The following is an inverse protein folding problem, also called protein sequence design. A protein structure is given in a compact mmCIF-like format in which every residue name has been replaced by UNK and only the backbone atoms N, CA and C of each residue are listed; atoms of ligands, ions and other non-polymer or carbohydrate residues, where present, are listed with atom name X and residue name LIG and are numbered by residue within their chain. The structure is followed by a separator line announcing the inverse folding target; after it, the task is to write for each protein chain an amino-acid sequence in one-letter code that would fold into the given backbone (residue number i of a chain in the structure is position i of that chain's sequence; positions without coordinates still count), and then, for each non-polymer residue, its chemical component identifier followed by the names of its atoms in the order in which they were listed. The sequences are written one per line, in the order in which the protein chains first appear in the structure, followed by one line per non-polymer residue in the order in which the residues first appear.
data_IF_280466162096
#
_entry.id   IF_280466162096
#
_cell.length_a   1.000
_cell.length_b   1.000
_cell.length_c   1.000
_cell.angle_alpha   90.00
_cell.angle_beta   90.00
_cell.angle_gamma   90.00
#
_symmetry.space_group_name_H-M   'P 1'
#
loop_
_entity.id
_entity.type
_entity.pdbx_description
1 polymer ?
#
# COMPACT_ATOMS: atom_id res chain seq x y z
N UNK A 1 0.89 -20.59 -51.95
CA UNK A 1 1.81 -19.58 -50.37
C UNK A 1 2.62 -20.87 -49.72
N UNK A 2 3.74 -20.89 -50.05
CA UNK A 2 4.77 -22.04 -49.77
C UNK A 2 4.74 -22.41 -48.16
N UNK A 3 4.43 -23.44 -47.61
CA UNK A 3 5.15 -24.22 -46.21
C UNK A 3 5.99 -23.41 -45.77
N UNK A 4 7.37 -22.74 -46.12
CA UNK A 4 8.42 -22.14 -45.75
C UNK A 4 8.05 -20.44 -45.11
N UNK A 5 7.12 -19.85 -46.45
CA UNK A 5 6.47 -18.22 -46.12
C UNK A 5 6.14 -18.35 -44.65
N UNK A 6 5.03 -19.00 -44.45
CA UNK A 6 4.57 -19.79 -43.15
C UNK A 6 5.33 -19.05 -41.65
N UNK A 7 6.29 -20.29 -42.09
CA UNK A 7 7.43 -20.48 -41.03
C UNK A 7 7.35 -19.04 -41.26
N UNK A 8 8.75 -18.33 -41.67
CA UNK A 8 9.04 -16.80 -41.60
C UNK A 8 8.10 -16.02 -41.22
N UNK A 9 7.02 -15.96 -41.62
CA UNK A 9 5.69 -14.98 -40.91
C UNK A 9 5.42 -14.94 -39.56
N UNK A 10 5.17 -17.04 -38.98
CA UNK A 10 5.22 -16.80 -37.42
C UNK A 10 6.22 -16.50 -36.78
N UNK A 11 7.68 -17.10 -36.82
CA UNK A 11 8.87 -16.56 -36.59
C UNK A 11 8.91 -14.74 -36.71
N UNK A 12 8.72 -14.21 -37.41
CA UNK A 12 8.30 -12.74 -37.44
C UNK A 12 7.75 -12.44 -36.13
N UNK A 13 6.40 -13.19 -36.51
CA UNK A 13 5.04 -12.73 -35.31
C UNK A 13 5.80 -12.95 -34.10
N UNK A 14 6.42 -13.67 -33.68
CA UNK A 14 6.77 -14.02 -32.28
C UNK A 14 8.12 -13.13 -31.88
N UNK A 15 8.72 -13.04 -32.88
CA UNK A 15 9.95 -11.82 -32.93
C UNK A 15 9.33 -10.72 -32.36
N UNK A 16 8.29 -10.57 -33.28
CA UNK A 16 7.69 -8.67 -33.32
C UNK A 16 7.18 -8.98 -31.67
N UNK A 17 6.52 -9.94 -30.71
CA UNK A 17 5.84 -9.80 -29.54
C UNK A 17 6.82 -9.81 -28.55
N UNK A 18 7.82 -10.54 -28.95
CA UNK A 18 8.78 -10.40 -28.16
C UNK A 18 9.66 -9.02 -27.52
N UNK A 19 10.10 -8.05 -28.96
CA UNK A 19 10.08 -7.14 -28.96
C UNK A 19 9.28 -5.90 -28.86
N UNK A 20 8.04 -6.07 -28.69
CA UNK A 20 6.96 -5.25 -27.97
C UNK A 20 7.56 -5.58 -26.46
N UNK A 21 6.81 -7.22 -26.13
CA UNK A 21 7.44 -6.86 -24.40
C UNK A 21 8.78 -6.33 -23.64
N UNK A 22 9.87 -6.54 -24.43
CA UNK A 22 11.10 -5.84 -23.96
C UNK A 22 10.79 -4.70 -24.09
N UNK A 23 10.16 -3.63 -25.36
CA UNK A 23 10.13 -2.67 -25.09
C UNK A 23 9.00 -2.23 -24.33
N UNK A 24 8.35 -2.46 -23.97
CA UNK A 24 7.48 -2.12 -22.75
C UNK A 24 8.03 -2.31 -21.09
N UNK A 25 9.31 -3.29 -21.39
CA UNK A 25 9.69 -3.83 -19.88
C UNK A 25 10.40 -2.71 -19.51
N UNK A 26 11.26 -2.60 -21.03
CA UNK A 26 12.13 -1.19 -20.60
C UNK A 26 11.67 0.39 -20.45
N UNK A 27 10.81 0.60 -21.17
CA UNK A 27 9.89 1.88 -20.82
C UNK A 27 9.45 1.99 -19.28
N UNK A 28 8.94 0.41 -18.60
CA UNK A 28 8.52 0.82 -17.34
C UNK A 28 9.91 0.73 -16.47
N UNK A 29 10.99 0.13 -17.22
CA UNK A 29 12.47 -0.20 -16.19
C UNK A 29 13.03 1.26 -15.41
N UNK A 30 12.94 2.22 -17.53
CA UNK A 30 13.43 3.66 -17.06
C UNK A 30 12.27 4.41 -16.46
N UNK A 31 11.16 4.46 -16.20
CA UNK A 31 9.93 5.02 -15.30
C UNK A 31 10.32 4.48 -14.34
N UNK A 32 10.21 3.39 -13.79
CA UNK A 32 10.57 3.11 -12.46
C UNK A 32 11.58 3.54 -11.60
N UNK A 33 12.73 3.53 -12.68
CA UNK A 33 14.38 4.54 -12.60
C UNK A 33 14.09 5.90 -11.76
N UNK A 34 13.12 6.81 -13.12
CA UNK A 34 12.87 8.03 -12.31
C UNK A 34 11.70 8.44 -11.19
N UNK A 35 11.33 7.23 -11.26
CA UNK A 35 9.94 7.08 -9.95
C UNK A 35 11.26 7.07 -8.81
N UNK A 36 12.17 6.11 -9.07
CA UNK A 36 12.84 5.66 -7.66
C UNK A 36 14.39 6.98 -7.57
N UNK A 37 14.36 7.81 -8.58
CA UNK A 37 15.06 8.68 -8.03
C UNK A 37 14.18 9.85 -7.53
N UNK A 38 13.19 10.10 -8.28
CA UNK A 38 12.27 11.39 -7.67
C UNK A 38 11.96 10.83 -5.92
N UNK A 39 11.39 9.60 -6.05
CA UNK A 39 11.31 8.98 -4.48
C UNK A 39 12.42 8.83 -3.76
N UNK A 40 13.79 8.97 -3.69
CA UNK A 40 14.92 8.67 -3.47
C UNK A 40 15.42 10.31 -2.49
N UNK A 41 14.28 10.63 -2.41
CA UNK A 41 14.63 11.50 -1.37
C UNK A 41 13.80 11.05 0.49
N UNK A 42 13.17 10.14 0.42
CA UNK A 42 12.55 9.46 1.43
C UNK A 42 12.92 7.96 1.70
N UNK A 43 13.88 7.25 2.48
CA UNK A 43 14.31 5.90 3.05
C UNK A 43 15.06 5.61 1.86
N UNK A 44 16.43 5.57 2.87
CA UNK A 44 17.05 4.75 3.68
C UNK A 44 16.82 4.12 4.36
N UNK A 45 16.50 2.91 4.26
CA UNK A 45 16.90 1.57 6.09
C UNK A 45 16.52 0.46 5.11
N UNK A 46 17.12 -0.16 4.50
CA UNK A 46 18.09 -1.37 5.22
C UNK A 46 17.86 -2.41 4.97
N UNK A 47 18.84 -3.06 4.62
CA UNK A 47 18.13 -4.65 4.44
C UNK A 47 18.14 -5.89 5.57
N UNK A 48 18.01 -7.02 5.47
CA UNK A 48 18.30 -8.28 5.84
C UNK A 48 17.37 -8.62 6.70
N UNK A 49 17.39 -9.94 7.26
CA UNK A 49 17.04 -10.95 7.45
C UNK A 49 15.90 -11.45 8.78
N UNK A 50 14.77 -11.92 8.37
CA UNK A 50 14.26 -12.71 9.54
C UNK A 50 15.47 -13.00 10.82
N UNK A 51 14.99 -13.32 12.12
CA UNK A 51 14.54 -14.58 12.35
C UNK A 51 13.18 -14.34 13.68
N UNK A 52 12.62 -15.50 13.42
CA UNK A 52 11.73 -16.32 14.40
C UNK A 52 11.89 -15.92 15.79
N UNK A 53 11.77 -15.20 16.99
CA UNK A 53 11.58 -15.38 18.09
C UNK A 53 9.71 -15.43 19.01
N UNK A 54 9.02 -16.10 19.07
CA UNK A 54 8.29 -16.06 19.97
C UNK A 54 8.74 -16.05 21.59
N UNK A 55 8.55 -14.96 22.06
CA UNK A 55 9.17 -14.90 24.01
C UNK A 55 8.64 -13.76 24.51
N UNK A 56 7.04 -14.16 25.37
CA UNK A 56 6.06 -13.03 25.74
C UNK A 56 7.11 -12.59 27.06
N UNK A 57 6.54 -11.37 27.27
CA UNK A 57 6.27 -10.62 28.91
C UNK A 57 6.64 -9.41 29.07
N UNK A 58 5.53 -8.73 29.53
CA UNK A 58 5.09 -7.09 29.67
C UNK A 58 6.11 -6.79 30.31
N UNK A 59 5.85 -5.04 30.25
CA UNK A 59 5.51 -3.91 31.40
C UNK A 59 6.12 -2.55 30.46
N UNK A 60 5.40 -1.36 30.19
CA UNK A 60 5.63 -0.21 30.24
C UNK A 60 4.86 0.97 29.45
N UNK A 61 3.96 1.15 29.69
CA UNK A 61 3.36 2.40 29.36
C UNK A 61 3.67 3.20 28.20
N UNK A 62 2.10 2.97 26.84
CA UNK A 62 2.13 3.75 26.55
C UNK A 62 1.04 3.69 25.04
N UNK A 63 -0.17 3.69 25.19
CA UNK A 63 -1.35 3.02 25.38
C UNK A 63 -1.43 2.88 23.36
N UNK A 64 -0.57 2.07 23.14
CA UNK A 64 -0.55 1.44 21.37
C UNK A 64 -1.66 -0.11 21.68
N UNK A 65 -2.97 0.01 21.13
CA UNK A 65 -4.01 -0.03 21.59
C UNK A 65 -4.11 -0.78 20.02
N UNK A 66 -3.31 -1.99 19.75
CA UNK A 66 -4.00 -2.83 18.27
C UNK A 66 -5.32 -3.15 18.58
N UNK A 67 -6.28 -2.60 17.19
CA UNK A 67 -7.68 -3.04 17.63
C UNK A 67 -7.81 -3.90 16.77
N UNK A 68 -8.50 -5.04 17.29
CA UNK A 68 -8.83 -6.16 16.41
C UNK A 68 -10.41 -5.86 16.67
N UNK A 69 -10.77 -4.63 16.07
CA UNK A 69 -12.70 -4.95 16.26
C UNK A 69 -13.04 -5.76 15.74
N UNK A 70 -13.86 -6.53 15.85
CA UNK A 70 -14.42 -7.45 15.51
C UNK A 70 -15.40 -7.86 14.17
N UNK A 71 -15.07 -9.12 13.80
CA UNK A 71 -15.47 -9.53 12.74
C UNK A 71 -16.68 -8.88 12.26
N UNK A 72 -16.06 -8.16 10.54
CA UNK A 72 -16.98 -8.36 9.84
C UNK A 72 -15.76 -8.03 8.28
N UNK A 73 -15.64 -9.27 7.47
CA UNK A 73 -15.23 -9.35 6.26
C UNK A 73 -14.45 -8.23 5.74
N UNK A 74 -13.09 -9.06 5.89
CA UNK A 74 -11.77 -8.36 5.46
C UNK A 74 -10.73 -7.67 5.79
N UNK A 75 -9.76 -8.93 6.38
CA UNK A 75 -8.51 -8.09 6.71
C UNK A 75 -7.72 -7.25 6.14
N UNK A 76 -8.11 -6.54 6.68
CA UNK A 76 -7.32 -5.01 6.49
C UNK A 76 -6.70 -4.53 7.83
N UNK A 77 -5.26 -5.11 7.18
CA UNK A 77 -4.09 -4.38 8.68
C UNK A 77 -4.57 -3.26 8.90
N UNK A 78 -5.37 -2.61 9.49
CA UNK A 78 -5.94 -1.03 9.88
C UNK A 78 -4.29 -0.41 10.17
N UNK A 79 -3.59 0.23 9.56
CA UNK A 79 -2.24 0.99 10.43
C UNK A 79 -2.92 1.80 11.18
N UNK A 80 -2.26 2.07 12.03
CA UNK A 80 -1.45 2.46 13.06
C UNK A 80 -2.51 3.77 13.00
N UNK A 81 -3.87 3.95 14.04
CA UNK A 81 -4.57 5.45 13.91
C UNK A 81 -3.86 6.03 15.05
N UNK A 82 -3.40 6.65 14.80
CA UNK A 82 -2.94 8.10 16.00
C UNK A 82 -3.94 9.06 16.49
N UNK A 83 -4.77 8.92 17.50
CA UNK A 83 -5.73 9.76 18.22
C UNK A 83 -5.10 11.18 18.90
N UNK A 84 -5.19 12.04 18.85
CA UNK A 84 -4.98 12.91 19.77
C UNK A 84 -6.33 13.61 20.09
N UNK A 85 -5.67 13.40 21.74
CA UNK A 85 -7.31 14.34 22.11
C UNK A 85 -8.97 14.13 21.94
N UNK A 86 -8.79 12.98 21.19
CA UNK A 86 -10.27 12.20 20.70
C UNK A 86 -10.12 10.85 21.33
N UNK A 87 -11.65 10.48 21.97
CA UNK A 87 -11.63 9.54 22.36
C UNK A 87 -12.19 7.98 21.01
N UNK A 88 -12.36 6.80 21.37
CA UNK A 88 -12.61 6.23 20.43
C UNK A 88 -13.74 6.14 19.59
N UNK A 89 -14.95 6.44 20.44
CA UNK A 89 -15.94 6.23 19.66
C UNK A 89 -16.47 7.72 19.02
N UNK A 90 -15.74 8.85 19.00
CA UNK A 90 -15.73 9.78 18.64
C UNK A 90 -14.83 10.12 16.98
N UNK A 91 -13.87 8.91 17.15
CA UNK A 91 -13.01 8.73 15.82
C UNK A 91 -13.63 8.03 14.81
N UNK A 92 -14.27 6.76 15.54
CA UNK A 92 -15.45 5.99 14.83
C UNK A 92 -16.33 6.38 14.39
N UNK A 93 -17.27 7.84 14.86
CA UNK A 93 -18.67 8.63 14.32
C UNK A 93 -17.50 9.39 13.21
N UNK A 94 -16.79 9.75 13.15
CA UNK A 94 -15.81 10.30 12.22
C UNK A 94 -15.07 9.36 11.11
N UNK A 95 -15.06 8.69 11.60
CA UNK A 95 -14.42 7.46 9.97
C UNK A 95 -16.09 6.89 9.45
N UNK A 96 -16.93 6.92 9.91
CA UNK A 96 -18.12 6.35 9.45
C UNK A 96 -18.88 8.00 8.31
N UNK A 97 -18.97 9.19 8.93
CA UNK A 97 -19.20 10.38 8.43
C UNK A 97 -18.48 10.64 7.05
N UNK A 98 -17.26 10.27 7.62
CA UNK A 98 -16.20 10.59 6.40
C UNK A 98 -16.52 9.59 5.22
N UNK A 99 -16.30 8.31 5.76
CA UNK A 99 -16.90 6.86 4.59
C UNK A 99 -18.40 7.38 3.95
N UNK A 100 -19.27 7.81 4.30
CA UNK A 100 -20.75 8.36 3.74
C UNK A 100 -20.38 9.50 2.98
N UNK A 101 -19.75 10.47 3.12
CA UNK A 101 -19.47 11.79 2.58
C UNK A 101 -19.08 11.39 1.45
N UNK A 102 -17.71 10.49 1.42
CA UNK A 102 -16.38 10.12 0.56
C UNK A 102 -17.30 9.37 -0.67
N UNK A 103 -18.81 8.30 -0.11
CA UNK A 103 -18.87 7.19 -0.56
C UNK A 103 -17.58 6.23 -0.62
N UNK A 104 -16.68 6.07 -0.22
CA UNK A 104 -15.75 5.34 -0.01
C UNK A 104 -15.59 4.41 1.68
N UNK A 105 -15.67 2.92 0.61
CA UNK A 105 -15.92 1.71 1.65
C UNK A 105 -14.61 1.99 2.48
N UNK A 106 -15.04 2.02 4.15
CA UNK A 106 -14.49 2.06 5.01
C UNK A 106 -12.96 0.76 5.20
N UNK A 107 -13.16 0.24 3.85
CA UNK A 107 -12.25 -0.68 4.01
C UNK A 107 -10.85 -0.44 2.54
N UNK A 108 -11.49 0.67 2.01
CA UNK A 108 -10.28 1.58 1.42
C UNK A 108 -9.89 2.71 1.62
N UNK A 109 -10.71 3.20 3.09
CA UNK A 109 -10.43 4.81 3.46
C UNK A 109 -9.01 4.17 4.64
N UNK A 110 -8.11 5.06 4.62
CA UNK A 110 -6.58 5.31 5.35
C UNK A 110 -7.04 6.23 6.31
N UNK A 111 -7.15 6.20 7.90
CA UNK A 111 -6.75 7.46 8.27
C UNK A 111 -5.81 6.83 9.54
N UNK A 112 -4.50 8.40 9.05
CA UNK A 112 -3.37 8.46 9.87
C UNK A 112 -3.30 8.81 11.10
N UNK A 113 -4.01 10.34 11.43
CA UNK A 113 -4.52 10.96 12.55
C UNK A 113 -5.51 11.61 12.99
N UNK A 114 -6.40 11.73 13.61
CA UNK A 114 -7.35 12.47 14.36
C UNK A 114 -7.12 13.57 15.26
N UNK A 115 -7.09 14.36 15.33
CA UNK A 115 -6.92 15.20 15.93
C UNK A 115 -8.04 16.13 16.76
N UNK A 116 -8.17 16.76 17.90
CA UNK A 116 -8.87 17.55 18.57
C UNK A 116 -7.60 19.22 18.07
N UNK A 117 -8.39 19.88 17.29
CA UNK A 117 -7.99 21.17 17.37
C UNK A 117 -8.12 22.47 18.79
N UNK A 118 -7.26 22.65 19.27
CA UNK A 118 -7.36 23.56 20.74
C UNK A 118 -8.02 24.65 19.76
N UNK A 119 -8.97 25.84 19.14
CA UNK A 119 -8.94 26.91 18.98
C UNK A 119 -8.07 27.75 19.84
N UNK A 120 -7.13 28.49 19.66
CA UNK A 120 -5.78 29.12 20.27
C UNK A 120 -4.79 29.32 19.50
N UNK A 121 -4.57 30.23 18.19
CA UNK A 121 -3.82 31.24 17.99
C UNK A 121 -3.73 31.22 16.59
#
# INVERSE_FOLDING_TARGET
MTFIDSLWVSLLGIAVVFAVLILLSFFLTVMSWVLRLASKNGRETGGDTMPDRNTGTIQGAEGTVSYILGESDGEWSAGELKLIGVDEKTAALIMAIVSDESGIPLSQLQFKTIRLLSEGE
#
